data_IF_704171279309
#
_entry.id   IF_704171279309
#
_cell.length_a   1.000
_cell.length_b   1.000
_cell.length_c   1.000
_cell.angle_alpha   90.00
_cell.angle_beta   90.00
_cell.angle_gamma   90.00
#
_symmetry.space_group_name_H-M   'P 1'
#
loop_
_entity.id
_entity.type
_entity.pdbx_description
1 polymer ?
#
# COMPACT_ATOMS: atom_id res chain seq x y z
N UNK A 1 1.87 -5.58 -26.26
CA UNK A 1 1.13 -6.56 -25.87
C UNK A 1 2.39 -7.09 -25.24
N UNK A 2 2.29 -7.55 -23.69
CA UNK A 2 3.31 -8.34 -22.92
C UNK A 2 2.48 -9.25 -22.75
N UNK A 3 2.90 -11.02 -22.84
CA UNK A 3 2.18 -11.80 -22.25
C UNK A 3 2.74 -12.29 -20.71
N UNK A 4 2.21 -12.68 -19.70
CA UNK A 4 2.58 -12.27 -18.48
C UNK A 4 2.71 -13.89 -18.07
N UNK A 5 3.27 -14.12 -16.87
CA UNK A 5 4.00 -15.64 -16.68
C UNK A 5 2.67 -16.08 -15.68
N UNK A 6 1.81 -16.71 -16.82
CA UNK A 6 0.63 -17.56 -16.74
C UNK A 6 1.36 -19.35 -16.12
N UNK A 7 1.73 -19.56 -14.63
CA UNK A 7 1.62 -20.69 -14.31
C UNK A 7 0.87 -21.31 -14.93
N UNK A 8 1.01 -22.92 -15.63
CA UNK A 8 0.14 -23.76 -15.86
C UNK A 8 0.50 -24.37 -15.05
N UNK A 9 -1.26 -25.35 -14.38
CA UNK A 9 -1.35 -26.82 -13.73
C UNK A 9 -1.77 -27.38 -14.33
N UNK A 10 -1.79 -28.61 -14.09
CA UNK A 10 -2.95 -29.91 -14.57
C UNK A 10 -3.17 -30.38 -13.66
N UNK A 11 -4.40 -31.09 -13.57
CA UNK A 11 -5.28 -31.49 -12.34
C UNK A 11 -5.69 -33.03 -12.60
N UNK A 12 -6.65 -33.40 -11.95
CA UNK A 12 -6.75 -34.57 -12.16
C UNK A 12 -7.63 -35.52 -13.43
N UNK A 13 -7.95 -36.01 -14.07
CA UNK A 13 -8.59 -36.55 -15.53
C UNK A 13 -8.27 -35.71 -16.51
N UNK A 14 -7.16 -35.33 -16.83
CA UNK A 14 -6.92 -34.54 -18.13
C UNK A 14 -7.53 -33.06 -18.39
N UNK A 15 -7.98 -32.60 -16.94
CA UNK A 15 -7.96 -30.91 -16.82
C UNK A 15 -6.44 -30.13 -16.36
N UNK A 16 -6.32 -29.31 -17.37
CA UNK A 16 -5.29 -28.36 -17.55
C UNK A 16 -6.12 -26.98 -16.97
N UNK A 17 -5.51 -26.17 -15.94
CA UNK A 17 -5.46 -24.68 -16.17
C UNK A 17 -4.26 -24.16 -16.34
N UNK A 18 -4.91 -22.94 -16.65
CA UNK A 18 -3.51 -21.06 -16.97
C UNK A 18 -4.62 -19.80 -16.49
N UNK A 19 -3.90 -19.44 -15.82
CA UNK A 19 -3.98 -17.50 -15.31
C UNK A 19 -3.33 -16.61 -15.77
N UNK A 20 -3.63 -15.96 -16.30
CA UNK A 20 -2.97 -14.64 -16.65
C UNK A 20 -3.69 -13.09 -16.13
N UNK A 21 -2.52 -12.33 -15.72
CA UNK A 21 -3.31 -10.75 -15.94
C UNK A 21 -3.27 -10.11 -17.12
N UNK A 22 -4.45 -8.95 -17.11
CA UNK A 22 -3.68 -8.35 -18.12
C UNK A 22 -2.55 -7.03 -17.60
N UNK A 23 -2.40 -7.17 -16.78
CA UNK A 23 -1.14 -6.43 -16.16
C UNK A 23 -0.29 -6.93 -14.90
N UNK A 24 0.73 -6.83 -15.00
CA UNK A 24 1.88 -7.38 -14.02
C UNK A 24 1.70 -6.93 -12.80
N UNK A 25 1.95 -5.68 -13.28
CA UNK A 25 2.42 -4.55 -12.25
C UNK A 25 1.18 -3.92 -12.23
N UNK A 26 0.66 -3.21 -10.87
CA UNK A 26 -0.31 -2.86 -10.45
C UNK A 26 0.10 -1.92 -9.29
N UNK A 27 -0.70 -0.46 -8.96
CA UNK A 27 -0.80 0.20 -7.85
C UNK A 27 -1.26 -0.32 -6.75
N UNK A 28 -0.59 -0.09 -5.41
CA UNK A 28 -1.42 -0.95 -4.20
C UNK A 28 -3.01 -0.35 -4.32
N UNK A 29 -4.31 -1.40 -4.01
CA UNK A 29 -5.39 -0.91 -4.15
C UNK A 29 -6.45 -1.15 -5.34
N UNK A 30 -5.37 -1.49 -6.54
CA UNK A 30 -6.17 -1.61 -7.52
C UNK A 30 -6.42 -2.59 -8.06
N UNK A 31 -7.56 -3.14 -8.97
CA UNK A 31 -8.01 -4.47 -9.19
C UNK A 31 -7.33 -4.33 -10.59
N UNK A 32 -7.39 -6.12 -11.32
CA UNK A 32 -6.64 -6.18 -12.23
C UNK A 32 -8.01 -7.21 -13.14
N UNK A 33 -7.50 -7.74 -14.53
CA UNK A 33 -8.29 -8.18 -14.98
C UNK A 33 -7.72 -9.95 -15.48
N UNK A 34 -8.20 -10.84 -14.54
CA UNK A 34 -8.01 -12.22 -14.59
C UNK A 34 -8.59 -12.44 -15.39
N UNK A 35 -7.59 -13.65 -16.50
CA UNK A 35 -7.99 -14.61 -17.41
C UNK A 35 -7.79 -15.97 -17.53
N UNK A 36 -8.66 -16.62 -17.00
CA UNK A 36 -8.57 -18.06 -16.79
C UNK A 36 -8.49 -19.31 -17.38
N UNK A 37 -8.52 -20.05 -17.95
CA UNK A 37 -8.62 -20.94 -19.12
C UNK A 37 -8.63 -22.40 -18.61
N UNK A 38 -9.31 -23.06 -18.77
CA UNK A 38 -9.12 -24.46 -18.55
C UNK A 38 -8.84 -25.09 -19.88
N UNK A 39 -8.33 -26.28 -20.00
CA UNK A 39 -8.12 -27.10 -21.12
C UNK A 39 -8.24 -28.86 -20.99
N UNK A 40 -8.84 -29.61 -21.82
CA UNK A 40 -9.19 -30.73 -21.34
C UNK A 40 -10.40 -31.41 -20.43
N UNK A 41 -10.66 -32.39 -19.88
CA UNK A 41 -11.53 -32.67 -18.77
C UNK A 41 -13.24 -32.58 -19.49
N UNK A 42 -14.19 -32.27 -18.65
CA UNK A 42 -15.84 -32.06 -19.04
C UNK A 42 -16.58 -31.01 -18.94
N UNK A 43 -17.01 -30.20 -19.89
CA UNK A 43 -17.19 -29.05 -19.50
C UNK A 43 -19.20 -28.79 -18.83
N UNK A 44 -19.68 -28.36 -18.46
CA UNK A 44 -19.29 -26.74 -17.70
C UNK A 44 -17.98 -26.88 -17.05
N UNK A 45 -17.40 -25.64 -16.91
CA UNK A 45 -16.11 -25.54 -15.75
C UNK A 45 -16.60 -24.93 -14.96
N UNK A 46 -15.84 -24.69 -13.73
CA UNK A 46 -16.37 -23.68 -12.52
C UNK A 46 -14.57 -23.02 -11.62
N UNK A 47 -14.89 -21.58 -11.74
CA UNK A 47 -13.96 -21.34 -11.28
C UNK A 47 -14.14 -21.23 -10.26
N UNK A 48 -13.28 -21.04 -9.00
CA UNK A 48 -13.36 -21.67 -7.69
C UNK A 48 -12.92 -19.57 -7.45
N UNK A 49 -13.74 -18.76 -7.07
CA UNK A 49 -13.53 -17.48 -6.73
C UNK A 49 -13.92 -17.20 -5.22
N UNK A 50 -13.27 -16.96 -4.30
CA UNK A 50 -13.30 -16.98 -2.62
C UNK A 50 -13.76 -18.13 -2.43
N UNK A 51 -15.25 -18.30 -2.10
CA UNK A 51 -16.41 -19.06 -1.70
C UNK A 51 -17.06 -19.48 -2.36
N UNK A 52 -17.15 -18.47 -3.95
CA UNK A 52 -18.62 -18.80 -4.81
C UNK A 52 -18.04 -19.87 -5.75
N UNK A 53 -18.15 -20.65 -6.67
CA UNK A 53 -18.45 -21.10 -8.14
C UNK A 53 -19.02 -20.34 -9.34
N UNK A 54 -18.12 -19.80 -10.33
CA UNK A 54 -18.75 -19.10 -11.05
C UNK A 54 -18.31 -20.36 -12.50
N UNK A 55 -19.94 -20.80 -13.06
CA UNK A 55 -19.40 -21.35 -14.13
C UNK A 55 -19.36 -20.91 -15.56
N UNK A 56 -18.70 -21.54 -16.22
CA UNK A 56 -18.10 -21.12 -17.70
C UNK A 56 -17.69 -21.98 -19.03
N UNK A 57 -18.39 -22.07 -19.94
CA UNK A 57 -18.24 -23.68 -21.23
C UNK A 57 -17.51 -23.46 -22.16
N UNK A 58 -16.66 -22.37 -22.43
CA UNK A 58 -15.80 -21.99 -23.45
C UNK A 58 -14.59 -22.31 -23.44
N UNK A 59 -14.09 -22.72 -22.17
CA UNK A 59 -12.64 -23.12 -21.64
C UNK A 59 -12.46 -21.74 -21.18
N UNK A 60 -12.28 -20.52 -21.41
CA UNK A 60 -11.91 -18.97 -21.08
C UNK A 60 -13.07 -18.53 -20.18
N UNK A 61 -12.44 -17.77 -19.13
CA UNK A 61 -13.40 -17.03 -18.39
C UNK A 61 -12.73 -15.72 -17.72
N UNK A 62 -12.88 -14.98 -17.78
CA UNK A 62 -12.62 -13.49 -17.22
C UNK A 62 -13.54 -12.49 -16.22
N UNK A 63 -12.74 -12.60 -14.76
CA UNK A 63 -12.82 -12.05 -14.07
C UNK A 63 -12.26 -10.67 -13.36
N UNK A 64 -12.89 -9.81 -12.42
CA UNK A 64 -12.30 -9.13 -12.11
C UNK A 64 -11.52 -9.22 -10.91
N UNK A 65 -9.76 -9.67 -10.59
CA UNK A 65 -8.99 -10.28 -10.32
C UNK A 65 -9.84 -9.45 -8.69
N UNK A 66 -9.00 -9.63 -7.53
CA UNK A 66 -9.22 -9.17 -6.05
C UNK A 66 -8.41 -7.96 -6.18
N UNK A 67 -8.61 -6.95 -5.21
CA UNK A 67 -7.77 -6.02 -4.60
C UNK A 67 -6.37 -6.12 -4.07
N UNK A 68 -5.05 -6.01 -4.78
CA UNK A 68 -3.71 -6.29 -4.03
C UNK A 68 -2.96 -4.94 -3.12
N UNK A 69 -2.80 -5.20 -2.46
CA UNK A 69 -2.41 -4.21 -1.00
C UNK A 69 -0.61 -4.32 -0.77
N UNK A 70 -0.28 -3.36 -0.73
CA UNK A 70 1.55 -2.85 -0.71
C UNK A 70 1.42 -1.94 0.20
N UNK A 71 1.65 -1.81 1.51
CA UNK A 71 1.86 -1.04 2.44
C UNK A 71 3.42 -0.71 3.06
N UNK A 72 4.54 -1.20 2.12
CA UNK A 72 5.80 -0.71 2.45
C UNK A 72 6.73 0.08 1.23
N UNK A 73 7.41 0.57 1.29
CA UNK A 73 8.15 1.38 0.39
C UNK A 73 8.84 0.75 -1.06
N UNK A 74 8.87 -0.37 -1.03
CA UNK A 74 9.28 -1.23 -1.88
C UNK A 74 8.35 -1.92 -3.08
N UNK A 75 8.88 -2.38 -4.47
CA UNK A 75 7.65 -3.41 -5.17
C UNK A 75 7.83 -4.59 -4.69
N UNK A 76 6.39 -4.97 -4.24
CA UNK A 76 6.25 -6.36 -3.77
C UNK A 76 5.82 -7.59 -4.73
N UNK A 77 6.36 -8.13 -5.04
CA UNK A 77 5.78 -9.57 -5.91
C UNK A 77 5.03 -10.61 -5.01
N UNK A 78 3.60 -10.77 -5.33
CA UNK A 78 2.88 -11.65 -5.15
C UNK A 78 2.93 -12.32 -6.31
N UNK A 79 2.59 -14.14 -5.39
CA UNK A 79 1.99 -15.04 -6.38
C UNK A 79 0.66 -15.40 -5.59
N UNK A 80 0.00 -16.05 -6.78
CA UNK A 80 -1.82 -16.05 -6.00
C UNK A 80 -1.70 -17.30 -7.25
N UNK A 81 -3.04 -18.26 -6.22
CA UNK A 81 -3.17 -19.60 -6.53
C UNK A 81 -5.08 -19.47 -7.38
N UNK A 82 -5.46 -20.15 -8.34
CA UNK A 82 -6.51 -20.02 -8.27
C UNK A 82 -7.31 -21.76 -8.76
N UNK A 83 -7.96 -22.18 -8.71
CA UNK A 83 -8.47 -23.70 -8.43
C UNK A 83 -9.74 -23.50 -9.39
N UNK A 84 -9.76 -24.43 -11.01
CA UNK A 84 -10.73 -24.72 -11.24
C UNK A 84 -11.51 -26.25 -10.54
N UNK A 85 -13.06 -26.53 -11.33
CA UNK A 85 -13.11 -27.89 -11.41
C UNK A 85 -14.30 -28.10 -12.65
N UNK A 86 -13.87 -29.77 -13.30
CA UNK A 86 -14.90 -29.81 -14.16
C UNK A 86 -16.81 -30.16 -14.04
N UNK A 87 -16.86 -30.73 -14.71
CA UNK A 87 -18.54 -31.14 -14.32
C UNK A 87 -18.37 -32.81 -14.37
N UNK A 88 -17.11 -33.35 -14.64
CA UNK A 88 -16.65 -34.80 -14.24
C UNK A 88 -15.94 -35.06 -12.71
N UNK A 89 -16.29 -33.65 -12.04
CA UNK A 89 -15.90 -33.83 -10.70
C UNK A 89 -14.22 -33.62 -10.44
N UNK A 90 -13.66 -33.34 -11.54
CA UNK A 90 -12.01 -33.37 -11.58
C UNK A 90 -11.47 -31.53 -11.15
N UNK A 91 -10.39 -31.80 -10.58
CA UNK A 91 -9.83 -30.24 -10.15
C UNK A 91 -8.40 -29.53 -10.83
N UNK A 92 -8.10 -28.85 -10.95
CA UNK A 92 -7.06 -28.45 -11.47
C UNK A 92 -6.36 -27.00 -10.11
N UNK A 93 -5.67 -26.76 -10.44
CA UNK A 93 -5.12 -25.24 -10.03
C UNK A 93 -3.72 -24.97 -10.77
N UNK A 94 -4.00 -23.31 -10.74
CA UNK A 94 -3.12 -22.65 -12.17
C UNK A 94 -2.46 -21.46 -10.72
N UNK A 95 -1.12 -20.99 -10.82
CA UNK A 95 -0.85 -19.57 -10.14
C UNK A 95 -0.32 -18.46 -11.23
N UNK A 96 -0.62 -17.24 -10.65
CA UNK A 96 0.30 -16.25 -11.45
C UNK A 96 1.07 -15.05 -10.36
N UNK A 97 1.81 -14.14 -10.89
CA UNK A 97 2.62 -13.60 -9.99
C UNK A 97 1.82 -11.75 -10.47
N UNK A 98 1.84 -11.01 -9.59
CA UNK A 98 1.45 -9.94 -9.79
C UNK A 98 2.95 -8.85 -8.79
N UNK A 99 3.29 -8.27 -9.59
CA UNK A 99 4.14 -6.65 -8.88
C UNK A 99 3.23 -6.04 -8.58
N UNK A 100 2.87 -5.41 -7.04
CA UNK A 100 2.04 -4.56 -6.60
C UNK A 100 3.61 -3.17 -5.80
N UNK A 101 2.73 -2.24 -6.56
CA UNK A 101 3.49 -0.69 -6.64
C UNK A 101 3.40 -0.58 -4.96
N UNK A 102 4.08 0.43 -4.44
CA UNK A 102 3.41 1.12 -3.29
C UNK A 102 2.31 1.69 -3.35
N UNK A 103 1.80 2.04 -1.88
CA UNK A 103 0.70 3.06 -1.91
C UNK A 103 1.24 4.24 -2.13
N UNK A 104 1.13 5.03 -3.47
CA UNK A 104 1.34 6.31 -4.06
C UNK A 104 0.15 7.35 -3.80
N UNK A 105 -0.02 7.01 -2.34
CA UNK A 105 -1.09 8.19 -1.48
C UNK A 105 0.16 9.21 -1.08
N UNK A 106 -0.74 10.78 -1.45
CA UNK A 106 0.33 11.68 -1.53
C UNK A 106 0.59 11.94 -0.43
N UNK A 107 1.87 12.16 0.15
CA UNK A 107 3.12 12.58 0.99
C UNK A 107 2.11 13.74 2.23
N UNK A 108 1.53 13.43 3.10
CA UNK A 108 0.99 14.08 3.99
C UNK A 108 1.76 14.23 5.48
N UNK A 109 1.76 15.78 5.73
CA UNK A 109 2.57 15.85 7.15
C UNK A 109 1.63 16.63 7.84
N UNK A 110 1.37 16.00 9.43
CA UNK A 110 0.26 16.69 10.33
C UNK A 110 1.44 17.22 11.62
N UNK A 111 1.63 18.63 11.89
CA UNK A 111 1.73 19.02 12.39
C UNK A 111 0.29 19.47 14.06
N UNK A 112 1.29 19.20 15.14
CA UNK A 112 0.47 19.59 16.26
C UNK A 112 1.15 19.82 17.32
N UNK A 113 0.68 20.27 18.51
CA UNK A 113 1.25 20.99 19.19
C UNK A 113 0.48 20.04 20.78
N UNK A 114 1.22 20.18 21.73
CA UNK A 114 0.84 19.34 23.22
C UNK A 114 -0.07 20.66 24.25
N UNK A 115 -0.03 22.19 23.85
CA UNK A 115 -0.38 23.09 24.15
C UNK A 115 -1.11 24.46 23.83
N UNK A 116 -2.30 24.71 24.10
CA UNK A 116 -2.93 25.54 23.36
C UNK A 116 -3.25 26.99 23.89
N UNK A 117 -2.14 27.25 24.30
CA UNK A 117 -1.38 28.53 24.51
C UNK A 117 -0.43 28.76 24.93
N UNK A 118 0.42 29.95 24.32
CA UNK A 118 2.47 29.98 24.09
C UNK A 118 2.41 31.11 25.34
N UNK A 119 3.50 31.05 26.19
CA UNK A 119 3.90 31.83 26.55
C UNK A 119 5.11 32.24 27.10
N UNK A 120 5.90 33.25 27.38
CA UNK A 120 7.26 33.27 27.18
C UNK A 120 7.96 32.60 28.10
N UNK A 121 9.18 32.38 28.43
CA UNK A 121 9.36 31.05 29.39
C UNK A 121 9.31 29.77 29.40
N UNK A 122 8.26 29.07 28.77
CA UNK A 122 7.84 27.63 28.49
C UNK A 122 8.35 27.07 27.84
N UNK A 123 8.60 25.44 27.93
CA UNK A 123 9.01 24.60 27.01
C UNK A 123 7.75 24.03 26.17
N UNK A 124 7.69 23.91 24.71
CA UNK A 124 6.51 23.38 23.96
C UNK A 124 6.78 22.37 23.32
N UNK A 125 6.16 21.04 23.43
CA UNK A 125 6.58 20.27 22.45
C UNK A 125 5.26 20.62 21.65
N UNK A 126 6.16 19.79 19.68
CA UNK A 126 5.41 19.86 18.65
C UNK A 126 5.71 18.18 18.05
N UNK A 127 4.70 17.43 17.77
CA UNK A 127 4.51 16.37 16.96
C UNK A 127 4.57 16.44 15.65
N UNK A 128 5.45 15.83 14.88
CA UNK A 128 5.19 15.74 13.55
C UNK A 128 5.02 14.72 13.11
N UNK A 129 3.91 13.96 12.44
CA UNK A 129 3.23 12.59 11.59
C UNK A 129 3.33 13.05 10.34
N UNK A 130 4.54 12.26 9.83
CA UNK A 130 4.22 12.09 8.36
C UNK A 130 3.50 10.78 8.08
N UNK A 131 2.75 10.65 6.56
CA UNK A 131 1.90 9.85 6.63
C UNK A 131 1.12 9.83 4.85
N UNK A 132 1.08 8.12 4.64
CA UNK A 132 1.23 8.51 2.98
C UNK A 132 2.52 8.57 2.32
N UNK A 133 2.78 8.49 1.09
CA UNK A 133 4.11 8.23 0.52
C UNK A 133 4.69 7.15 0.56
N UNK A 134 6.16 6.67 0.38
CA UNK A 134 6.97 5.79 0.41
C UNK A 134 8.55 6.12 1.21
N UNK A 135 8.21 5.88 2.32
CA UNK A 135 9.37 6.11 3.26
C UNK A 135 10.60 4.87 3.11
N UNK A 136 11.77 5.80 3.95
CA UNK A 136 12.13 6.36 4.89
C UNK A 136 11.72 7.68 4.97
N UNK A 137 11.36 8.31 6.25
CA UNK A 137 10.72 9.86 5.94
C UNK A 137 11.79 10.66 6.39
N UNK A 138 12.30 11.62 5.93
CA UNK A 138 13.34 12.48 6.43
C UNK A 138 12.58 13.77 6.90
N UNK A 139 12.40 14.51 8.05
CA UNK A 139 12.05 15.56 8.62
C UNK A 139 13.30 17.08 8.45
N UNK A 140 13.21 18.04 7.67
CA UNK A 140 14.48 18.70 7.19
C UNK A 140 14.29 20.42 7.30
N UNK A 141 12.77 20.65 7.80
CA UNK A 141 13.02 22.68 7.90
C UNK A 141 11.51 22.34 9.20
N UNK A 142 11.82 22.18 10.17
CA UNK A 142 10.95 23.10 11.46
C UNK A 142 10.97 24.36 11.47
N UNK A 143 10.56 25.44 11.57
CA UNK A 143 10.67 26.24 11.55
C UNK A 143 9.14 27.12 12.82
N UNK A 144 9.34 26.97 14.35
CA UNK A 144 8.23 27.36 15.67
C UNK A 144 7.79 28.79 15.46
N UNK A 145 8.89 29.53 14.95
CA UNK A 145 8.60 31.01 14.43
C UNK A 145 10.01 31.91 15.23
N UNK A 146 10.00 33.21 15.08
CA UNK A 146 11.17 33.87 15.23
C UNK A 146 11.68 33.68 17.48
N UNK A 147 13.03 33.56 17.60
CA UNK A 147 13.77 33.84 19.16
C UNK A 147 13.43 31.93 19.80
N UNK A 148 13.06 31.63 18.94
CA UNK A 148 12.63 29.36 19.43
C UNK A 148 14.73 29.25 19.62
N UNK A 149 14.63 28.47 21.09
CA UNK A 149 15.91 27.02 20.45
C UNK A 149 14.94 26.23 20.75
N UNK A 150 15.25 25.07 19.22
CA UNK A 150 15.03 23.96 18.86
C UNK A 150 15.67 22.78 19.01
N UNK A 151 15.43 21.89 19.89
CA UNK A 151 16.16 20.50 19.96
C UNK A 151 15.54 19.41 19.87
N UNK A 152 15.45 18.86 18.08
CA UNK A 152 14.86 17.77 18.14
C UNK A 152 15.10 16.75 18.96
N UNK A 153 14.26 15.74 18.86
CA UNK A 153 14.62 14.27 19.33
C UNK A 153 13.96 13.42 18.27
N UNK A 154 14.23 12.67 17.61
CA UNK A 154 13.79 11.14 16.72
C UNK A 154 13.32 10.20 17.40
N UNK A 155 12.12 10.10 17.38
CA UNK A 155 11.93 8.71 17.95
C UNK A 155 12.44 7.18 17.39
N UNK A 156 13.73 6.73 17.78
CA UNK A 156 14.40 5.92 16.89
C UNK A 156 13.30 4.75 16.55
N UNK A 157 12.59 4.27 17.49
CA UNK A 157 11.01 3.39 16.97
C UNK A 157 10.19 3.58 16.03
N UNK A 158 10.22 4.76 15.77
CA UNK A 158 9.24 5.14 14.83
C UNK A 158 9.44 6.60 14.11
N UNK A 159 10.06 5.84 12.44
CA UNK A 159 10.60 6.63 11.46
C UNK A 159 9.42 7.55 10.77
N UNK A 160 8.18 7.60 11.29
CA UNK A 160 7.41 8.34 10.93
C UNK A 160 6.88 9.86 11.89
N UNK A 161 7.49 9.61 13.33
CA UNK A 161 7.33 10.43 14.13
C UNK A 161 8.75 11.25 14.59
N UNK A 162 8.30 12.35 15.13
CA UNK A 162 9.26 12.94 15.63
C UNK A 162 8.83 13.76 16.48
N UNK A 163 9.19 14.19 17.60
CA UNK A 163 8.95 15.54 18.70
C UNK A 163 10.09 16.37 18.60
N UNK A 164 9.59 17.19 18.71
CA UNK A 164 10.54 18.97 18.92
C UNK A 164 10.11 19.99 19.70
N UNK A 165 11.09 20.03 21.12
CA UNK A 165 10.71 20.78 21.51
C UNK A 165 11.46 22.09 21.81
N UNK A 166 10.55 23.57 21.70
CA UNK A 166 11.04 24.47 21.49
C UNK A 166 10.88 25.48 23.25
N UNK A 167 12.07 26.30 23.12
CA UNK A 167 11.87 27.37 24.18
C UNK A 167 11.98 28.66 23.76
N UNK A 168 10.66 29.50 23.90
CA UNK A 168 11.30 31.07 24.14
C UNK A 168 11.16 31.82 24.74
N UNK A 169 12.28 32.83 24.86
CA UNK A 169 12.65 33.96 25.42
C UNK A 169 11.75 34.57 26.23
N UNK A 170 12.03 34.81 27.45
CA UNK A 170 11.57 36.13 28.28
C UNK A 170 11.51 37.70 28.07
N UNK A 171 11.79 37.65 26.75
CA UNK A 171 11.52 39.21 26.15
C UNK A 171 9.58 39.68 26.12
N UNK A 172 9.88 40.56 26.57
CA UNK A 172 8.43 41.12 26.95
C UNK A 172 7.58 41.79 25.53
N UNK A 173 8.18 41.99 24.42
CA UNK A 173 7.47 42.79 23.46
C UNK A 173 7.26 42.14 22.00
N UNK A 174 7.69 40.83 21.30
CA UNK A 174 7.54 39.86 20.57
C UNK A 174 5.83 39.11 20.62
N UNK A 175 4.77 39.53 20.00
CA UNK A 175 3.96 38.85 19.45
C UNK A 175 4.43 37.56 18.10
N UNK A 176 4.67 36.60 19.07
CA UNK A 176 5.24 35.41 18.39
C UNK A 176 3.65 35.38 17.07
N UNK A 177 4.67 35.61 15.94
CA UNK A 177 3.92 35.15 14.61
C UNK A 177 4.20 33.57 14.03
N UNK A 178 3.38 32.70 14.99
CA UNK A 178 3.00 31.59 14.99
C UNK A 178 2.39 30.36 13.50
N UNK A 179 3.55 30.71 12.77
CA UNK A 179 3.41 30.21 10.93
C UNK A 179 4.54 29.12 11.21
N UNK A 180 4.31 27.80 11.79
CA UNK A 180 5.19 26.74 11.58
C UNK A 180 4.90 25.69 10.22
N UNK A 181 5.97 25.94 9.61
CA UNK A 181 5.95 24.58 8.37
C UNK A 181 6.69 23.66 8.53
N UNK A 182 6.88 22.79 8.50
CA UNK A 182 7.33 20.85 8.13
C UNK A 182 7.42 20.84 6.90
N UNK A 183 8.44 20.73 6.12
CA UNK A 183 8.94 19.67 5.04
C UNK A 183 9.48 18.47 5.35
N UNK A 184 8.37 17.58 5.06
CA UNK A 184 8.81 16.33 4.89
C UNK A 184 9.05 15.24 3.30
N UNK A 185 10.10 14.67 3.25
CA UNK A 185 10.31 13.90 2.15
C UNK A 185 10.43 12.56 2.48
N UNK A 186 9.85 11.60 1.42
CA UNK A 186 10.07 10.13 1.16
C UNK A 186 11.01 10.24 0.30
#
# INVERSE_FOLDING_TARGET
>A
MQVQPSGAGTGTGGLGCTASLDQTTSPSGATRTLTVNATGGVAPYQLLNGSAYEAFSNGSHTVKSGIYANTGSANVTLTKVVAIKDAGGNSATCSFGVTVLPDSAALKCKLSTVQSKIYPGINIDFIAEASGGTGPYTFSAFHPGIGADITPTVDPANDAKVTMTTVYPTLSNYAVKFQPWLQVTD
#
